data_IF_353037302547
#
_entry.id   IF_353037302547
#
_cell.length_a   1.000
_cell.length_b   1.000
_cell.length_c   1.000
_cell.angle_alpha   90.00
_cell.angle_beta   90.00
_cell.angle_gamma   90.00
#
_symmetry.space_group_name_H-M   'P 1'
#
loop_
_entity.id
_entity.type
_entity.pdbx_description
1 polymer ?
#
# COMPACT_ATOMS: atom_id res chain seq x y z
N UNK A 1 -11.39 7.47 2.24
CA UNK A 1 -11.41 5.70 2.18
C UNK A 1 -13.21 5.91 1.96
N UNK A 2 -12.78 4.10 1.31
CA UNK A 2 -14.49 3.90 1.14
C UNK A 2 -15.08 2.97 1.90
N UNK A 3 -15.47 3.22 3.01
CA UNK A 3 -15.96 2.15 4.12
C UNK A 3 -17.56 2.00 4.22
N UNK A 4 -18.20 2.60 3.44
CA UNK A 4 -19.85 2.11 2.90
C UNK A 4 -19.92 0.54 2.36
N UNK A 5 -20.38 -0.47 2.63
CA UNK A 5 -20.64 -1.35 1.87
C UNK A 5 -21.31 -1.59 0.14
N UNK A 6 -22.12 -0.63 -0.33
CA UNK A 6 -22.66 -0.52 -1.34
C UNK A 6 -21.45 0.04 -2.17
N UNK A 7 -20.63 1.05 -1.82
CA UNK A 7 -19.34 1.66 -2.81
C UNK A 7 -18.34 0.14 -2.47
N UNK A 8 -18.10 -0.37 -1.48
CA UNK A 8 -17.22 -1.35 -1.41
C UNK A 8 -17.46 -2.36 -2.44
N UNK A 9 -18.80 -2.70 -2.75
CA UNK A 9 -19.26 -3.73 -3.55
C UNK A 9 -19.09 -3.14 -4.97
N UNK A 10 -19.54 -1.90 -4.99
CA UNK A 10 -19.27 -1.66 -6.54
C UNK A 10 -17.85 -1.44 -6.83
N UNK A 11 -17.04 -1.09 -6.10
CA UNK A 11 -15.40 -1.27 -6.21
C UNK A 11 -15.06 -2.69 -6.69
N UNK A 12 -15.48 -3.46 -6.03
CA UNK A 12 -15.14 -4.83 -5.95
C UNK A 12 -15.77 -5.65 -7.18
N UNK A 13 -16.94 -5.09 -7.81
CA UNK A 13 -17.57 -5.70 -8.81
C UNK A 13 -17.04 -5.27 -10.11
N UNK A 14 -16.79 -4.02 -10.12
CA UNK A 14 -15.84 -3.06 -10.95
C UNK A 14 -14.28 -3.95 -11.54
N UNK A 15 -13.81 -3.88 -10.42
CA UNK A 15 -12.76 -4.48 -10.35
C UNK A 15 -13.06 -6.16 -10.72
N UNK A 16 -13.60 -7.24 -10.64
CA UNK A 16 -13.99 -7.86 -11.31
C UNK A 16 -14.31 -8.58 -12.88
N UNK A 17 -14.99 -7.28 -12.60
CA UNK A 17 -15.64 -7.23 -14.17
C UNK A 17 -14.65 -6.41 -15.39
N UNK A 18 -13.32 -5.72 -14.74
CA UNK A 18 -12.33 -5.37 -15.45
C UNK A 18 -11.34 -6.24 -15.58
N UNK A 19 -11.14 -7.30 -14.94
CA UNK A 19 -9.97 -8.16 -15.07
C UNK A 19 -9.47 -8.71 -16.23
N UNK A 20 -10.47 -8.84 -17.09
CA UNK A 20 -10.35 -9.57 -18.87
C UNK A 20 -9.38 -8.52 -19.23
N UNK A 21 -9.86 -7.20 -18.73
CA UNK A 21 -9.11 -5.51 -19.65
C UNK A 21 -7.59 -6.08 -19.12
N UNK A 22 -7.92 -5.96 -17.65
CA UNK A 22 -6.35 -5.56 -17.05
C UNK A 22 -5.36 -6.99 -16.87
N UNK A 23 -6.20 -8.08 -17.04
CA UNK A 23 -4.88 -9.38 -17.33
C UNK A 23 -5.78 -10.00 -18.71
N UNK A 24 -5.18 -9.47 -20.01
CA UNK A 24 -5.38 -10.31 -21.06
C UNK A 24 -5.09 -11.95 -20.46
N UNK A 25 -6.15 -12.74 -21.23
CA UNK A 25 -6.13 -14.26 -21.43
C UNK A 25 -5.97 -15.36 -19.86
N UNK A 26 -5.88 -14.31 -18.83
CA UNK A 26 -5.88 -15.20 -17.39
C UNK A 26 -7.18 -15.73 -17.78
N UNK A 27 -7.60 -16.73 -16.74
CA UNK A 27 -8.65 -17.63 -16.23
C UNK A 27 -8.90 -17.68 -14.81
N UNK A 28 -7.53 -17.48 -14.26
CA UNK A 28 -8.17 -17.40 -12.58
C UNK A 28 -7.63 -15.82 -12.52
N UNK A 29 -8.02 -15.03 -11.45
CA UNK A 29 -7.79 -13.66 -10.71
C UNK A 29 -6.32 -13.88 -10.36
N UNK A 30 -5.86 -12.70 -10.80
CA UNK A 30 -4.38 -12.33 -10.60
C UNK A 30 -4.40 -12.58 -8.75
N UNK A 31 -3.11 -12.67 -8.31
CA UNK A 31 -2.70 -12.66 -7.13
C UNK A 31 -2.62 -10.98 -6.87
N UNK A 32 -3.92 -10.69 -5.67
CA UNK A 32 -4.34 -9.55 -5.67
C UNK A 32 -3.95 -8.73 -4.04
N UNK A 33 -3.50 -7.90 -4.00
CA UNK A 33 -3.29 -7.66 -2.07
C UNK A 33 -4.31 -5.98 -2.20
N UNK A 34 -5.36 -6.05 -1.54
CA UNK A 34 -6.01 -4.96 -1.38
C UNK A 34 -5.47 -4.36 -0.17
N UNK A 35 -5.61 -2.84 -0.08
CA UNK A 35 -4.96 -2.53 1.28
C UNK A 35 -6.53 -1.57 1.79
N UNK A 36 -6.95 -2.06 3.31
CA UNK A 36 -7.96 -1.72 4.12
C UNK A 36 -8.02 -0.71 4.84
N UNK A 37 -8.51 0.32 4.93
CA UNK A 37 -8.61 1.44 5.96
C UNK A 37 -8.22 0.86 7.51
N UNK A 38 -8.47 -0.22 7.86
CA UNK A 38 -8.90 -0.81 9.21
C UNK A 38 -9.48 -1.75 9.40
N UNK A 39 -9.42 -3.01 10.88
CA UNK A 39 -9.66 -4.61 10.57
C UNK A 39 -11.03 -4.35 10.70
N UNK A 40 -12.20 -3.71 10.89
CA UNK A 40 -13.48 -3.74 10.59
C UNK A 40 -13.97 -3.54 8.89
N UNK A 41 -12.89 -2.65 8.26
CA UNK A 41 -13.16 -2.60 6.84
C UNK A 41 -12.40 -3.52 6.18
N UNK A 42 -11.44 -4.33 6.93
CA UNK A 42 -10.69 -5.55 5.98
C UNK A 42 -12.00 -6.96 6.12
N UNK A 43 -12.51 -7.28 6.92
CA UNK A 43 -13.83 -7.87 6.76
C UNK A 43 -14.66 -7.75 6.15
N UNK A 44 -15.67 -6.61 5.97
CA UNK A 44 -16.25 -5.96 5.07
C UNK A 44 -15.91 -6.40 3.69
N UNK A 45 -14.58 -5.77 3.44
CA UNK A 45 -13.62 -6.21 2.06
C UNK A 45 -14.07 -7.76 1.75
N UNK A 46 -13.41 -8.56 2.75
CA UNK A 46 -13.62 -10.26 2.64
C UNK A 46 -14.51 -10.70 2.10
N UNK A 47 -15.42 -10.27 3.39
CA UNK A 47 -17.10 -10.66 2.73
C UNK A 47 -17.68 -10.38 1.42
N UNK A 48 -17.05 -9.39 1.06
CA UNK A 48 -18.14 -8.32 -0.36
C UNK A 48 -16.91 -9.18 -1.25
N UNK A 49 -15.86 -9.75 -1.52
CA UNK A 49 -15.14 -10.41 -2.46
C UNK A 49 -15.59 -11.33 -2.59
N UNK A 50 -15.83 -12.17 -1.37
CA UNK A 50 -16.37 -13.84 -1.39
C UNK A 50 -17.00 -13.67 -2.24
N UNK A 51 -18.72 -12.78 -1.94
CA UNK A 51 -20.02 -12.68 -2.59
C UNK A 51 -20.30 -12.55 -3.87
N UNK A 52 -19.53 -11.65 -4.18
CA UNK A 52 -18.93 -11.09 -5.46
C UNK A 52 -18.39 -12.13 -6.84
N UNK A 53 -17.47 -12.93 -6.29
CA UNK A 53 -16.43 -13.53 -6.78
C UNK A 53 -17.47 -15.11 -6.72
N UNK A 54 -18.48 -15.57 -5.86
CA UNK A 54 -18.90 -16.70 -5.88
C UNK A 54 -17.84 -17.64 -5.03
N UNK A 55 -17.04 -17.02 -4.27
CA UNK A 55 -15.98 -18.15 -3.96
C UNK A 55 -15.91 -18.57 -2.67
N UNK A 56 -15.02 -19.48 -1.86
CA UNK A 56 -15.03 -19.65 -0.78
C UNK A 56 -14.31 -18.95 0.10
N UNK A 57 -13.72 -19.21 1.42
CA UNK A 57 -12.90 -18.58 2.07
C UNK A 57 -11.54 -18.97 1.55
N UNK A 58 -11.49 -19.86 1.05
CA UNK A 58 -9.79 -19.92 0.41
C UNK A 58 -9.29 -19.22 0.13
N UNK A 59 -10.39 -18.67 -1.10
CA UNK A 59 -10.11 -17.53 -2.18
C UNK A 59 -9.80 -16.32 -1.90
N UNK A 60 -10.39 -15.70 -0.63
CA UNK A 60 -9.76 -14.90 -0.12
C UNK A 60 -9.42 -14.27 1.34
N UNK A 61 -8.42 -14.19 1.99
CA UNK A 61 -8.19 -14.09 3.37
C UNK A 61 -7.48 -12.63 4.05
N UNK A 62 -7.96 -12.17 5.13
CA UNK A 62 -7.53 -11.74 5.46
C UNK A 62 -6.12 -11.46 6.07
N UNK A 63 -5.30 -10.79 6.26
CA UNK A 63 -4.01 -10.34 6.59
C UNK A 63 -3.65 -9.31 7.32
N UNK A 64 -4.07 -9.30 9.09
CA UNK A 64 -3.32 -8.79 9.84
C UNK A 64 -3.50 -9.28 11.41
N UNK A 65 -3.08 -8.39 12.03
CA UNK A 65 -2.73 -9.34 13.16
C UNK A 65 -3.57 -9.39 14.61
N UNK A 66 -5.45 -9.26 13.98
CA UNK A 66 -6.11 -9.47 14.60
C UNK A 66 -6.98 -10.83 13.56
N UNK A 67 -6.46 -10.83 12.81
CA UNK A 67 -6.72 -12.30 11.83
C UNK A 67 -6.87 -13.45 12.79
N UNK A 68 -7.54 -14.90 12.72
CA UNK A 68 -7.60 -15.66 13.76
C UNK A 68 -6.53 -16.82 13.37
N UNK A 69 -5.97 -16.69 12.00
CA UNK A 69 -5.07 -17.72 11.13
C UNK A 69 -3.78 -16.56 11.47
N UNK A 70 -2.46 -17.28 11.25
CA UNK A 70 -1.56 -16.63 11.30
C UNK A 70 -0.82 -15.86 10.38
N UNK A 71 -0.67 -14.52 10.00
CA UNK A 71 -0.46 -13.86 9.09
C UNK A 71 0.72 -14.35 8.17
N UNK A 72 1.48 -14.84 8.94
CA UNK A 72 2.79 -15.23 7.83
C UNK A 72 2.62 -16.19 6.99
N UNK A 73 1.80 -17.04 7.87
CA UNK A 73 1.06 -18.29 7.06
C UNK A 73 0.14 -17.93 5.84
N UNK A 74 -0.93 -17.39 6.37
CA UNK A 74 -2.04 -16.33 4.66
C UNK A 74 -0.66 -16.41 3.40
N UNK A 75 0.46 -15.74 4.62
CA UNK A 75 1.30 -15.04 3.52
C UNK A 75 1.98 -15.65 2.53
N UNK A 76 2.32 -16.77 3.40
CA UNK A 76 3.07 -17.78 2.68
C UNK A 76 2.27 -19.04 1.49
N UNK A 77 0.48 -18.87 2.46
CA UNK A 77 0.05 -19.46 1.02
C UNK A 77 0.08 -18.40 -0.28
N UNK A 78 -0.19 -17.39 -0.23
CA UNK A 78 -0.36 -16.50 -1.01
C UNK A 78 0.74 -16.07 -2.03
N UNK A 79 1.76 -16.63 -2.02
CA UNK A 79 2.95 -16.84 -2.12
C UNK A 79 3.34 -17.99 -2.92
N UNK A 80 2.90 -19.37 -2.51
CA UNK A 80 3.43 -20.45 -2.95
C UNK A 80 2.00 -21.66 -3.61
N UNK A 81 1.03 -21.45 -3.30
CA UNK A 81 -0.26 -21.55 -3.65
C UNK A 81 -0.99 -21.07 -4.28
N UNK A 82 -1.95 -21.82 -5.41
CA UNK A 82 -2.96 -21.52 -6.51
C UNK A 82 -4.13 -20.61 -5.36
N UNK A 83 -4.55 -20.72 -4.26
CA UNK A 83 -5.27 -20.00 -3.18
C UNK A 83 -4.48 -19.49 -2.30
N UNK A 84 -4.75 -18.52 -1.61
CA UNK A 84 -5.52 -17.15 -1.60
C UNK A 84 -4.97 -16.95 -3.26
N UNK A 85 -6.29 -15.88 -3.59
CA UNK A 85 -5.75 -15.01 -4.82
C UNK A 85 -5.85 -14.14 -3.82
N UNK A 86 -6.84 -13.57 -3.65
CA UNK A 86 -6.75 -12.10 -2.88
C UNK A 86 -6.73 -12.03 -1.39
N UNK A 87 -5.40 -11.35 -0.82
CA UNK A 87 -5.04 -10.60 0.55
C UNK A 87 -5.94 -9.37 0.88
N UNK A 88 -6.41 -9.74 1.79
CA UNK A 88 -7.18 -7.76 2.69
C UNK A 88 -5.80 -7.57 3.47
N UNK A 89 -5.37 -6.66 3.82
CA UNK A 89 -4.23 -5.85 4.99
C UNK A 89 -4.68 -4.81 5.32
N UNK A 90 -4.73 -4.35 6.46
CA UNK A 90 -4.35 -2.98 6.72
C UNK A 90 -3.19 -2.17 6.60
N UNK A 91 -2.10 -2.89 7.65
CA UNK A 91 -0.61 -2.65 7.88
C UNK A 91 0.37 -3.07 7.43
N UNK A 92 0.13 -4.95 6.88
CA UNK A 92 1.07 -5.87 6.69
C UNK A 92 2.01 -5.33 5.77
N UNK A 93 2.88 -4.46 6.19
CA UNK A 93 4.16 -3.98 5.66
C UNK A 93 5.76 -4.44 6.29
N UNK A 94 5.31 -3.84 7.78
CA UNK A 94 5.98 -4.56 8.48
C UNK A 94 6.80 -6.17 8.07
N UNK A 95 8.51 -5.93 7.77
CA UNK A 95 8.97 -7.26 7.65
C UNK A 95 9.00 -7.99 6.56
N UNK A 96 9.93 -8.31 5.94
CA UNK A 96 10.07 -9.61 5.07
C UNK A 96 9.10 -10.57 4.47
N UNK A 97 7.94 -9.95 4.43
CA UNK A 97 6.79 -10.79 3.43
C UNK A 97 6.70 -10.44 1.97
N UNK A 98 8.03 -11.29 1.41
CA UNK A 98 8.47 -11.11 -0.41
C UNK A 98 7.47 -11.81 -1.16
N UNK A 99 6.47 -11.22 -1.41
CA UNK A 99 4.71 -11.87 -2.43
C UNK A 99 5.74 -11.88 -4.11
N UNK A 100 6.41 -12.78 -4.36
CA UNK A 100 6.69 -11.98 -5.92
C UNK A 100 5.68 -12.57 -6.82
N UNK A 101 4.85 -13.34 -7.05
CA UNK A 101 3.55 -13.34 -7.99
C UNK A 101 2.51 -12.87 -8.01
N UNK A 102 2.84 -11.72 -6.73
CA UNK A 102 1.85 -10.35 -6.63
C UNK A 102 1.61 -9.57 -7.66
N UNK A 103 0.34 -9.58 -8.65
CA UNK A 103 0.36 -8.74 -9.93
C UNK A 103 -0.54 -7.77 -9.65
N UNK A 104 -1.50 -7.26 -8.56
CA UNK A 104 -2.01 -6.48 -8.66
C UNK A 104 -2.62 -5.89 -7.21
N UNK A 105 -2.44 -4.16 -6.97
CA UNK A 105 -2.41 -3.61 -6.13
C UNK A 105 -3.57 -2.87 -6.13
N UNK A 106 -5.17 -3.14 -5.10
CA UNK A 106 -6.01 -2.16 -5.00
C UNK A 106 -5.97 -1.35 -3.59
N UNK A 107 -6.05 -0.01 -3.85
CA UNK A 107 -6.03 0.80 -2.38
C UNK A 107 -7.49 1.03 -2.63
N UNK A 108 -7.98 0.71 -1.20
CA UNK A 108 -9.50 1.19 -0.97
C UNK A 108 -9.02 2.09 0.54
N UNK A 109 -8.02 2.78 0.73
CA UNK A 109 -7.78 3.57 1.61
C UNK A 109 -6.78 4.55 0.98
N UNK A 110 -6.79 6.19 1.60
CA UNK A 110 -5.92 7.22 1.58
C UNK A 110 -4.70 6.32 2.11
N UNK A 111 -3.75 6.97 1.53
CA UNK A 111 -2.09 7.25 2.35
C UNK A 111 -1.70 8.49 1.92
N UNK A 112 -1.60 9.10 2.78
CA UNK A 112 -1.09 10.62 2.65
C UNK A 112 0.90 10.24 2.66
N UNK A 113 1.63 9.52 3.36
CA UNK A 113 3.15 9.55 3.56
C UNK A 113 3.84 8.28 2.49
N UNK A 114 4.41 9.16 1.74
CA UNK A 114 5.05 9.43 0.78
C UNK A 114 6.00 7.74 0.90
N UNK A 115 6.22 7.95 2.06
CA UNK A 115 7.61 6.59 2.00
C UNK A 115 6.92 5.39 2.36
N UNK A 116 5.77 5.26 3.19
CA UNK A 116 4.69 4.26 3.57
C UNK A 116 3.93 4.01 2.17
N UNK A 117 3.52 5.12 1.04
CA UNK A 117 3.09 4.44 -0.09
C UNK A 117 4.04 3.86 -1.34
N UNK A 118 5.30 4.29 -1.32
CA UNK A 118 6.41 3.76 -1.76
C UNK A 118 6.52 2.01 -1.18
N UNK A 119 6.36 1.95 0.14
CA UNK A 119 6.86 0.35 0.65
C UNK A 119 5.41 -0.28 0.34
N UNK A 120 4.44 0.14 0.30
CA UNK A 120 3.11 -0.43 -0.48
C UNK A 120 3.20 -1.13 -1.59
N UNK A 121 3.45 0.13 -2.84
CA UNK A 121 4.14 -0.15 -3.83
C UNK A 121 5.08 -1.35 -3.96
N UNK A 122 6.06 -1.12 -3.67
CA UNK A 122 7.33 -2.10 -3.70
C UNK A 122 6.57 -3.53 -3.34
N UNK A 123 5.77 -3.83 -3.13
CA UNK A 123 5.21 -5.19 -2.82
C UNK A 123 4.85 -5.59 -4.03
N UNK A 124 4.37 -5.28 -4.97
CA UNK A 124 4.07 -5.17 -6.13
C UNK A 124 5.79 -5.46 -7.35
N UNK A 125 6.26 -4.97 -7.43
CA UNK A 125 7.79 -4.54 -7.72
C UNK A 125 8.42 -5.28 -7.88
N UNK A 126 8.33 -6.68 -7.32
CA UNK A 126 9.30 -8.15 -7.89
C UNK A 126 8.82 -8.71 -9.35
N UNK A 127 9.95 -8.85 -9.97
CA UNK A 127 9.35 -9.94 -11.01
C UNK A 127 9.62 -11.58 -11.18
N UNK A 128 9.36 -12.38 -11.90
CA UNK A 128 9.19 -13.72 -11.81
C UNK A 128 8.52 -13.98 -13.01
N UNK A 129 9.77 -14.98 -13.45
CA UNK A 129 9.55 -15.90 -14.65
C UNK A 129 8.13 -16.42 -14.86
N UNK A 130 7.91 -16.72 -15.83
CA UNK A 130 6.63 -17.61 -16.28
C UNK A 130 6.43 -18.72 -15.61
N UNK A 131 8.12 -19.51 -15.52
CA UNK A 131 7.39 -21.06 -15.25
C UNK A 131 7.12 -21.06 -13.36
N UNK A 132 7.66 -20.18 -12.52
CA UNK A 132 7.76 -19.58 -11.17
C UNK A 132 6.32 -19.23 -11.19
N UNK A 133 5.69 -18.40 -12.17
CA UNK A 133 4.62 -17.63 -12.14
C UNK A 133 3.36 -18.73 -12.45
N UNK A 134 3.66 -19.65 -13.32
CA UNK A 134 2.44 -20.62 -13.37
C UNK A 134 2.61 -21.44 -12.43
N UNK A 135 2.99 -21.84 -11.76
CA UNK A 135 3.23 -22.60 -10.49
C UNK A 135 1.79 -22.36 -9.39
N UNK A 136 1.51 -20.95 -9.56
CA UNK A 136 0.68 -20.54 -8.51
C UNK A 136 -0.58 -19.91 -9.80
N UNK A 137 -0.45 -19.74 -11.03
CA UNK A 137 -1.12 -18.73 -11.75
C UNK A 137 -1.12 -19.64 -13.07
N UNK A 138 -1.61 -20.91 -12.97
CA UNK A 138 -1.66 -21.48 -14.72
C UNK A 138 -1.60 -20.77 -15.90
N UNK A 139 -2.54 -19.98 -15.93
CA UNK A 139 -3.04 -19.49 -17.20
C UNK A 139 -2.16 -18.50 -17.57
N UNK A 140 -1.19 -18.05 -16.60
CA UNK A 140 -0.03 -17.02 -17.32
C UNK A 140 0.85 -16.96 -18.46
N UNK A 141 0.45 -16.43 -18.97
CA UNK A 141 1.17 -16.87 -20.33
C UNK A 141 2.59 -16.48 -20.78
N UNK A 142 2.92 -15.13 -19.88
CA UNK A 142 3.94 -14.57 -19.47
C UNK A 142 4.80 -14.32 -18.30
N UNK A 143 5.82 -13.92 -17.92
CA UNK A 143 6.41 -13.90 -16.52
C UNK A 143 5.76 -12.38 -16.48
N UNK A 144 6.03 -12.18 -14.64
CA UNK A 144 5.73 -11.12 -13.82
C UNK A 144 6.59 -10.03 -14.29
N UNK A 145 6.59 -8.89 -15.28
CA UNK A 145 8.03 -7.67 -15.73
C UNK A 145 6.92 -6.54 -14.65
N UNK A 146 6.00 -6.88 -13.81
CA UNK A 146 5.00 -5.41 -13.55
C UNK A 146 4.05 -6.05 -12.79
N UNK A 147 3.48 -4.60 -12.12
CA UNK A 147 2.20 -4.91 -11.57
C UNK A 147 0.83 -4.09 -11.57
N UNK A 148 -0.14 -4.27 -11.23
CA UNK A 148 -1.36 -3.33 -11.53
C UNK A 148 -1.41 -2.32 -10.09
N UNK A 149 -1.50 -1.30 -10.57
CA UNK A 149 -1.89 -0.25 -9.52
C UNK A 149 -4.15 -0.25 -9.98
N UNK A 150 -4.84 -0.65 -8.99
CA UNK A 150 -6.36 -0.13 -9.18
C UNK A 150 -6.59 0.52 -8.14
N UNK A 151 -6.98 2.17 -8.47
CA UNK A 151 -6.83 3.17 -7.05
C UNK A 151 -8.70 3.40 -7.19
N UNK A 152 -9.01 3.32 -6.33
CA UNK A 152 -10.31 3.40 -5.82
C UNK A 152 -10.76 4.37 -4.99
N UNK A 153 -9.81 5.71 -4.85
CA UNK A 153 -9.85 6.28 -3.46
C UNK A 153 -8.85 7.77 -4.13
N UNK A 154 -8.92 7.61 -5.57
CA UNK A 154 -7.02 8.76 -5.71
C UNK A 154 -6.20 8.92 -4.88
N UNK A 155 -5.49 7.65 -4.71
CA UNK A 155 -4.32 7.44 -3.64
C UNK A 155 -3.08 8.24 -4.75
N UNK A 156 -3.06 8.01 -5.83
CA UNK A 156 -1.76 8.01 -6.85
C UNK A 156 -1.83 9.55 -6.74
N UNK A 157 -3.23 10.63 -6.87
CA UNK A 157 -3.21 11.55 -6.84
C UNK A 157 -3.33 12.86 -5.97
N UNK A 158 -3.27 11.73 -4.85
CA UNK A 158 -3.06 12.66 -3.43
C UNK A 158 -1.75 12.99 -3.39
N UNK A 159 -1.60 14.40 -2.88
CA UNK A 159 -0.37 14.88 -1.91
C UNK A 159 0.08 13.91 -0.82
N UNK A 160 1.27 13.56 -1.45
CA UNK A 160 2.23 12.82 -0.67
C UNK A 160 2.85 14.10 0.44
N UNK A 161 2.88 13.14 1.44
CA UNK A 161 3.79 14.26 3.29
C UNK A 161 5.04 13.29 2.69
N UNK A 162 5.86 14.33 2.41
CA UNK A 162 7.48 13.35 2.98
C UNK A 162 7.76 13.01 4.39
N UNK A 163 7.89 12.13 4.95
CA UNK A 163 8.38 11.84 6.25
C UNK A 163 9.71 12.68 6.11
N UNK A 164 8.88 13.88 7.52
CA UNK A 164 10.00 15.18 8.07
C UNK A 164 10.78 14.21 8.86
N UNK A 165 12.11 14.60 9.24
CA UNK A 165 13.03 13.76 9.95
C UNK A 165 12.38 14.53 11.27
N UNK A 166 12.59 14.14 12.21
CA UNK A 166 12.19 13.97 14.03
C UNK A 166 12.99 15.50 13.84
N UNK A 167 12.27 16.35 14.39
CA UNK A 167 12.81 17.76 14.64
C UNK A 167 13.32 17.45 16.09
N UNK A 168 14.60 17.41 16.07
CA UNK A 168 15.52 16.94 17.47
C UNK A 168 15.42 18.17 18.52
N UNK A 169 15.48 19.12 17.82
CA UNK A 169 15.50 20.26 18.78
C UNK A 169 14.06 21.15 18.75
N UNK A 170 13.10 20.45 19.31
CA UNK A 170 11.86 20.71 19.46
C UNK A 170 11.15 22.25 20.23
N UNK A 171 12.70 22.49 21.16
CA UNK A 171 11.95 23.15 22.32
C UNK A 171 13.12 24.49 22.01
N UNK A 172 14.02 24.22 21.05
CA UNK A 172 14.94 25.76 21.02
C UNK A 172 14.35 26.64 19.69
N UNK A 173 14.18 28.14 20.11
CA UNK A 173 13.38 28.81 19.12
C UNK A 173 14.10 28.80 18.07
N UNK A 174 13.68 29.38 16.88
CA UNK A 174 13.99 29.89 15.99
C UNK A 174 14.93 30.46 15.42
N UNK A 175 14.90 31.67 16.19
CA UNK A 175 15.75 32.78 16.11
C UNK A 175 17.37 32.07 16.94
N UNK A 176 17.43 31.24 18.06
CA UNK A 176 18.25 30.64 18.59
C UNK A 176 19.11 29.45 17.85
N UNK A 177 18.37 28.97 17.19
CA UNK A 177 19.10 27.95 16.01
C UNK A 177 19.41 28.79 14.72
N UNK A 178 19.18 29.87 14.16
CA UNK A 178 19.73 30.57 13.10
C UNK A 178 20.78 31.36 13.72
N UNK A 179 20.21 31.98 14.57
CA UNK A 179 22.33 32.46 15.46
C UNK A 179 23.24 31.66 15.78
N UNK A 180 23.13 30.18 16.11
CA UNK A 180 23.77 29.03 16.34
C UNK A 180 24.47 28.64 15.05
N UNK A 181 23.65 28.67 13.73
CA UNK A 181 24.16 28.10 12.50
C UNK A 181 25.33 29.96 12.60
N UNK A 182 24.91 31.04 12.36
CA UNK A 182 25.66 31.87 12.17
C UNK A 182 26.73 32.08 13.00
N UNK A 183 26.94 31.80 14.29
CA UNK A 183 28.16 31.71 14.95
C UNK A 183 29.03 30.17 14.34
N UNK A 184 28.52 29.26 13.33
CA UNK A 184 29.63 28.49 13.30
C UNK A 184 29.77 27.11 13.90
N UNK A 185 28.32 27.03 14.44
CA UNK A 185 27.42 25.93 15.06
C UNK A 185 27.05 24.58 13.85
N UNK A 186 27.91 23.36 13.39
CA UNK A 186 27.59 22.64 12.36
C UNK A 186 27.36 21.27 12.45
N UNK A 187 26.34 21.18 13.63
CA UNK A 187 25.55 19.60 13.82
C UNK A 187 24.67 19.46 12.83
N UNK A 188 24.55 18.22 12.82
CA UNK A 188 23.45 18.20 11.81
C UNK A 188 21.87 18.37 12.22
N UNK A 189 21.74 17.83 14.14
CA UNK A 189 20.10 18.28 13.96
C UNK A 189 20.33 19.88 14.76
N UNK A 190 21.06 20.67 14.14
CA UNK A 190 20.70 22.08 14.21
C UNK A 190 20.11 22.79 12.85
N UNK A 191 21.02 22.26 11.38
CA UNK A 191 20.52 22.58 10.62
C UNK A 191 19.38 21.87 10.19
N UNK A 192 18.94 20.65 10.55
CA UNK A 192 17.82 20.01 10.52
C UNK A 192 16.29 20.24 11.20
N UNK A 193 16.38 20.90 12.25
CA UNK A 193 15.83 21.92 12.78
C UNK A 193 15.27 23.30 11.93
N UNK A 194 16.57 23.70 11.82
CA UNK A 194 16.14 25.06 10.91
C UNK A 194 15.56 24.62 9.84
N UNK A 195 16.40 23.68 9.00
CA UNK A 195 15.59 23.73 7.36
C UNK A 195 14.21 23.04 7.68
N UNK A 196 13.83 22.54 8.91
CA UNK A 196 12.63 21.60 9.13
C UNK A 196 11.62 22.82 9.14
N UNK A 197 12.46 23.97 9.92
CA UNK A 197 11.01 24.75 10.33
C UNK A 197 11.17 25.90 9.55
N UNK A 198 12.03 26.00 8.33
CA UNK A 198 12.19 27.38 7.23
C UNK A 198 11.32 26.30 6.15
N UNK A 199 11.00 25.03 5.49
CA UNK A 199 10.35 24.72 4.94
C UNK A 199 8.95 24.62 5.02
N UNK A 200 8.44 24.82 6.89
CA UNK A 200 7.26 24.31 7.13
C UNK A 200 6.56 26.30 7.19
N UNK A 201 7.36 27.01 6.83
CA UNK A 201 7.13 28.63 7.00
C UNK A 201 6.88 28.48 5.29
N UNK A 202 7.63 28.21 4.75
CA UNK A 202 7.39 28.54 2.91
C UNK A 202 5.96 27.96 2.65
N UNK A 203 5.58 27.02 2.74
CA UNK A 203 4.26 26.59 2.83
C UNK A 203 3.20 27.11 3.28
N UNK A 204 3.08 28.18 4.32
CA UNK A 204 2.55 28.70 4.94
C UNK A 204 2.42 30.12 4.52
N UNK A 205 3.40 30.39 3.91
CA UNK A 205 3.49 31.65 3.09
C UNK A 205 2.59 31.98 2.14
N UNK A 206 2.01 32.78 1.54
CA UNK A 206 1.33 33.00 0.67
C UNK A 206 2.09 34.17 -0.44
N UNK A 207 1.98 34.29 -2.11
CA UNK A 207 2.37 34.29 -2.94
C UNK A 207 2.53 35.94 -3.21
N UNK A 208 2.00 36.82 -1.76
CA UNK A 208 2.02 38.07 -1.82
C UNK A 208 2.72 38.40 -0.42
N UNK A 209 3.66 37.38 0.55
CA UNK A 209 4.45 37.57 1.55
C UNK A 209 5.72 36.91 1.59
#
# INVERSE_FOLDING_TARGET
DVVNPSQIRTIIKTFRDRLPVLFPGREEVPKTLIFAKDDSHADDIVQIVREEFGESGAFCKKVTYKATEDPKAILAELRNQYNPRIAVTVDMIATGTDVKPLECLLFMRDVRSRNYFEQMKGRGCRSLQTDDLKKVSPSAALGKGGFIIVDAVGVTQSHKTDSRPLERKRTVPMKDLLYAIALGKNDEDTFTSAAGRLARLNTQLTPEQ
#
